data_IF_323560966499
#
_entry.id   IF_323560966499
#
_cell.length_a   1.000
_cell.length_b   1.000
_cell.length_c   1.000
_cell.angle_alpha   90.00
_cell.angle_beta   90.00
_cell.angle_gamma   90.00
#
_symmetry.space_group_name_H-M   'P 1'
#
loop_
_entity.id
_entity.type
_entity.pdbx_description
1 polymer ?
#
# COMPACT_ATOMS: atom_id res chain seq x y z
N UNK A 1 -2.30 -20.13 -23.50
CA UNK A 1 -1.27 -18.47 -23.26
C UNK A 1 -1.65 -17.73 -23.86
N UNK A 2 -2.96 -16.52 -24.01
CA UNK A 2 -2.99 -15.90 -24.49
C UNK A 2 -4.07 -14.85 -23.39
N UNK A 3 -3.34 -14.13 -22.74
CA UNK A 3 -4.33 -13.12 -21.77
C UNK A 3 -3.23 -11.68 -21.68
N UNK A 4 -3.21 -11.34 -22.50
CA UNK A 4 -2.13 -10.02 -22.17
C UNK A 4 -3.04 -8.69 -23.11
N UNK A 5 -4.63 -8.42 -23.55
CA UNK A 5 -5.02 -7.67 -24.19
C UNK A 5 -5.82 -6.20 -22.84
N UNK A 6 -5.70 -7.04 -21.54
CA UNK A 6 -6.93 -6.50 -20.89
C UNK A 6 -6.66 -5.44 -19.88
N UNK A 7 -5.49 -5.39 -19.60
CA UNK A 7 -4.89 -4.05 -18.68
C UNK A 7 -4.89 -2.89 -19.12
N UNK A 8 -5.11 -2.88 -20.87
CA UNK A 8 -4.65 -0.64 -21.65
C UNK A 8 -5.80 -0.17 -21.68
N UNK A 9 -6.99 -0.46 -20.54
CA UNK A 9 -8.39 0.36 -21.16
C UNK A 9 -8.74 0.82 -20.13
N UNK A 10 -8.22 0.95 -18.75
CA UNK A 10 -8.30 1.76 -17.90
C UNK A 10 -7.31 3.06 -17.66
N UNK A 11 -7.22 3.62 -18.34
CA UNK A 11 -6.42 5.33 -18.23
C UNK A 11 -7.35 6.11 -18.99
N UNK A 12 -8.38 6.37 -18.07
CA UNK A 12 -9.28 7.35 -18.32
C UNK A 12 -8.40 8.66 -19.00
N UNK A 13 -8.95 9.01 -20.21
CA UNK A 13 -7.93 9.91 -20.92
C UNK A 13 -8.05 11.27 -20.17
N UNK A 14 -7.16 11.45 -19.69
CA UNK A 14 -6.47 12.86 -18.84
C UNK A 14 -6.26 13.73 -20.00
N UNK A 15 -7.14 14.44 -20.58
CA UNK A 15 -6.78 15.47 -21.48
C UNK A 15 -5.99 16.41 -20.96
N UNK A 16 -4.62 16.14 -21.33
CA UNK A 16 -3.41 17.00 -21.25
C UNK A 16 -4.02 18.44 -22.38
N UNK A 17 -4.60 19.43 -21.56
CA UNK A 17 -4.74 20.49 -22.35
C UNK A 17 -3.19 21.10 -22.55
N UNK A 18 -2.79 21.08 -23.18
CA UNK A 18 -1.51 21.59 -23.91
C UNK A 18 -1.47 22.87 -23.88
N UNK A 19 -1.47 23.54 -22.28
CA UNK A 19 -1.34 25.58 -21.96
C UNK A 19 0.29 25.45 -22.67
N UNK A 20 -0.03 26.40 -23.31
CA UNK A 20 2.05 26.92 -24.00
C UNK A 20 2.43 27.44 -22.81
N UNK A 21 3.70 26.94 -22.68
CA UNK A 21 4.73 27.75 -21.79
C UNK A 21 5.02 28.94 -22.11
N UNK A 22 4.12 29.85 -21.80
CA UNK A 22 4.18 31.44 -21.10
C UNK A 22 5.41 31.57 -20.30
N UNK A 23 6.19 31.93 -20.88
CA UNK A 23 8.05 32.22 -19.83
C UNK A 23 7.29 33.73 -18.98
N UNK A 24 6.36 33.57 -17.76
CA UNK A 24 6.19 35.05 -17.32
C UNK A 24 7.43 35.30 -16.36
N UNK A 25 8.09 36.81 -16.99
CA UNK A 25 8.65 37.20 -15.80
C UNK A 25 8.20 37.31 -14.41
N UNK A 26 9.08 37.14 -12.91
CA UNK A 26 8.38 37.09 -11.50
C UNK A 26 7.76 38.05 -11.40
N UNK A 27 6.02 37.59 -11.35
CA UNK A 27 5.46 38.30 -10.69
C UNK A 27 4.72 37.20 -9.73
N UNK A 28 3.87 38.13 -8.86
CA UNK A 28 3.30 36.71 -7.62
C UNK A 28 2.19 36.53 -8.60
N UNK A 29 2.75 35.04 -9.29
CA UNK A 29 1.98 34.21 -9.76
C UNK A 29 1.05 33.34 -8.38
N UNK A 30 -0.19 33.64 -8.49
CA UNK A 30 -1.04 32.90 -7.84
C UNK A 30 -1.15 31.72 -8.39
N UNK A 31 -0.40 30.84 -8.14
CA UNK A 31 -0.43 29.37 -8.45
C UNK A 31 -1.32 28.37 -7.35
N UNK A 32 -2.77 28.02 -8.02
CA UNK A 32 -3.81 27.43 -7.40
C UNK A 32 -3.65 25.81 -7.35
N UNK A 33 -3.20 25.57 -6.11
CA UNK A 33 -3.04 23.84 -6.04
C UNK A 33 -4.27 23.50 -5.25
N UNK A 34 -4.49 22.06 -6.93
CA UNK A 34 -5.62 21.64 -7.12
C UNK A 34 -6.11 20.68 -5.56
N UNK A 35 -6.82 19.95 -5.67
CA UNK A 35 -7.75 19.04 -5.28
C UNK A 35 -6.93 17.64 -5.48
N UNK A 36 -6.53 17.40 -6.65
CA UNK A 36 -6.29 16.42 -7.09
C UNK A 36 -4.76 16.44 -7.31
N UNK A 37 -3.82 15.10 -7.10
CA UNK A 37 -2.57 14.69 -7.01
C UNK A 37 -2.05 13.61 -7.30
N UNK A 38 -0.53 13.23 -7.40
CA UNK A 38 -0.32 12.23 -7.46
C UNK A 38 0.11 11.74 -6.35
N UNK A 39 0.63 10.13 -5.75
CA UNK A 39 1.57 10.30 -4.80
C UNK A 39 2.44 9.03 -5.60
N UNK A 40 3.62 9.04 -4.24
CA UNK A 40 5.03 7.87 -4.66
C UNK A 40 5.00 7.55 -3.70
N UNK A 41 5.27 6.38 -3.12
CA UNK A 41 5.89 5.28 -1.97
C UNK A 41 6.98 4.51 -2.00
N UNK A 42 8.00 4.45 -1.48
CA UNK A 42 8.99 3.44 -1.19
C UNK A 42 9.47 3.21 0.21
N UNK A 43 9.64 1.57 0.13
CA UNK A 43 10.15 1.32 1.52
C UNK A 43 10.83 -0.32 1.75
N UNK A 44 10.98 -0.51 3.36
CA UNK A 44 11.13 -2.13 3.47
C UNK A 44 9.85 -2.80 3.43
N UNK A 45 9.42 -3.49 3.46
CA UNK A 45 8.78 -4.90 3.73
C UNK A 45 9.55 -5.60 4.50
N UNK A 46 9.00 -5.99 5.71
CA UNK A 46 9.62 -6.86 7.08
C UNK A 46 8.20 -8.03 7.16
N UNK A 47 8.81 -9.08 7.23
CA UNK A 47 7.93 -10.30 7.57
C UNK A 47 7.66 -10.88 8.87
N UNK A 48 6.92 -9.89 9.70
CA UNK A 48 6.90 -10.25 10.90
C UNK A 48 6.68 -11.65 11.20
N UNK A 49 6.94 -12.29 12.46
CA UNK A 49 6.77 -14.06 12.42
C UNK A 49 6.00 -13.76 13.62
N UNK A 50 4.86 -15.14 13.56
CA UNK A 50 3.64 -15.39 14.84
C UNK A 50 4.52 -16.57 15.67
N UNK A 51 3.27 -17.13 15.83
CA UNK A 51 3.83 -18.73 16.75
C UNK A 51 4.58 -19.74 15.95
N UNK A 52 5.66 -20.86 16.37
CA UNK A 52 5.88 -21.77 15.51
C UNK A 52 4.53 -22.41 15.20
N UNK A 53 4.85 -23.65 14.52
CA UNK A 53 3.37 -23.79 13.91
C UNK A 53 3.59 -25.32 14.19
N UNK A 54 2.63 -26.55 14.44
CA UNK A 54 2.98 -27.51 14.93
C UNK A 54 1.70 -28.62 14.66
N UNK A 55 1.96 -29.42 14.11
CA UNK A 55 0.97 -31.07 13.83
C UNK A 55 1.34 -32.03 13.57
N UNK A 56 0.28 -33.04 13.39
CA UNK A 56 1.09 -34.43 12.94
C UNK A 56 1.30 -34.63 11.72
N UNK A 57 2.12 -35.39 11.44
CA UNK A 57 2.22 -36.22 9.98
C UNK A 57 1.69 -37.46 10.01
N UNK A 58 1.39 -38.00 9.04
CA UNK A 58 0.84 -38.77 8.43
C UNK A 58 1.13 -39.02 7.17
N UNK A 59 1.75 -40.10 7.10
CA UNK A 59 2.03 -40.13 5.93
C UNK A 59 1.41 -41.53 5.32
N UNK A 60 1.16 -41.68 3.86
CA UNK A 60 0.40 -42.97 3.24
C UNK A 60 1.30 -44.25 3.65
N UNK A 61 2.38 -44.11 3.88
CA UNK A 61 3.19 -45.41 4.33
C UNK A 61 2.94 -45.80 5.95
N UNK A 62 1.93 -44.92 6.51
CA UNK A 62 1.68 -45.54 7.64
C UNK A 62 2.63 -44.79 8.70
N UNK A 63 3.23 -44.21 8.39
CA UNK A 63 4.49 -43.64 9.35
C UNK A 63 3.69 -42.19 10.53
N UNK A 64 4.36 -42.36 11.27
CA UNK A 64 3.27 -41.47 12.17
C UNK A 64 4.38 -40.32 12.60
N UNK A 65 4.14 -39.15 12.72
CA UNK A 65 5.09 -37.75 13.15
C UNK A 65 4.75 -36.96 13.85
N UNK A 66 5.39 -35.90 14.52
CA UNK A 66 4.98 -34.46 14.42
C UNK A 66 6.23 -33.75 13.95
N UNK A 67 5.91 -32.29 13.41
CA UNK A 67 6.38 -31.41 12.65
C UNK A 67 6.20 -30.26 13.37
N UNK A 68 7.33 -28.93 13.91
CA UNK A 68 7.30 -27.74 14.22
C UNK A 68 8.10 -26.96 12.89
N UNK A 69 7.42 -25.45 13.06
CA UNK A 69 7.68 -24.96 11.54
C UNK A 69 8.07 -23.38 12.71
N UNK A 70 9.17 -23.28 12.54
CA UNK A 70 9.44 -22.18 12.80
C UNK A 70 10.20 -20.81 12.34
N UNK A 71 9.05 -20.23 12.05
CA UNK A 71 8.81 -18.96 10.99
C UNK A 71 9.84 -17.60 11.42
N UNK A 72 10.85 -17.41 10.24
CA UNK A 72 11.96 -16.31 10.72
C UNK A 72 11.61 -15.22 9.80
N UNK A 73 11.83 -13.77 9.81
CA UNK A 73 11.00 -12.60 9.28
C UNK A 73 12.64 -12.20 8.31
N UNK A 74 11.99 -11.98 7.21
CA UNK A 74 13.01 -11.99 6.29
C UNK A 74 12.47 -10.17 5.77
N UNK A 75 13.49 -9.04 5.54
CA UNK A 75 13.39 -7.87 4.62
C UNK A 75 13.16 -7.96 3.67
N UNK A 76 12.05 -7.49 2.92
CA UNK A 76 12.25 -7.31 1.26
C UNK A 76 11.75 -6.05 0.92
N UNK A 77 11.23 -5.13 -0.30
CA UNK A 77 11.00 -3.94 -0.65
C UNK A 77 9.47 -3.37 -1.20
N UNK A 78 9.27 -2.49 -1.10
CA UNK A 78 8.47 -1.90 -2.28
C UNK A 78 8.27 -0.99 -2.48
N UNK A 79 7.66 -0.66 -3.92
CA UNK A 79 7.68 0.63 -4.58
C UNK A 79 5.86 0.99 -5.20
N UNK A 80 5.70 1.75 -5.11
CA UNK A 80 4.03 2.16 -5.45
C UNK A 80 3.73 3.40 -5.57
N UNK A 81 2.71 4.00 -7.02
CA UNK A 81 2.71 5.13 -7.57
C UNK A 81 1.21 5.17 -7.29
N UNK A 82 0.38 6.41 -7.59
CA UNK A 82 -0.47 6.68 -7.37
C UNK A 82 -1.54 8.03 -7.57
N UNK A 83 -2.94 8.10 -7.59
CA UNK A 83 -3.51 9.56 -7.50
C UNK A 83 -4.02 9.75 -5.86
N UNK A 84 -4.29 10.82 -5.68
CA UNK A 84 -4.73 11.17 -4.66
C UNK A 84 -6.00 11.98 -5.08
N UNK A 85 -6.61 12.00 -4.60
CA UNK A 85 -8.00 13.15 -4.34
C UNK A 85 -8.37 13.52 -3.23
N UNK A 86 -8.67 14.64 -3.01
CA UNK A 86 -8.97 15.76 -2.02
C UNK A 86 -10.82 16.15 -2.11
N UNK A 87 -11.54 15.18 -1.36
CA UNK A 87 -13.19 15.63 -1.85
C UNK A 87 -13.43 16.92 -1.82
N UNK A 88 -14.60 17.97 -2.11
CA UNK A 88 -15.15 18.83 -2.00
C UNK A 88 -15.89 18.91 -0.61
N UNK A 89 -16.77 17.64 -0.85
CA UNK A 89 -17.57 16.96 0.64
C UNK A 89 -16.80 17.10 1.72
N UNK A 90 -17.66 17.67 2.98
CA UNK A 90 -17.07 17.43 3.89
C UNK A 90 -18.06 16.38 4.39
N UNK A 91 -17.07 15.19 4.80
CA UNK A 91 -18.42 14.00 5.93
C UNK A 91 -19.17 13.38 4.79
N UNK A 92 -19.72 11.96 5.21
CA UNK A 92 -20.58 11.34 4.44
C UNK A 92 -22.03 12.19 4.51
N UNK A 93 -22.63 11.70 3.04
CA UNK A 93 -23.94 12.68 2.97
C UNK A 93 -25.36 12.28 3.50
N UNK A 94 -25.00 11.39 4.98
CA UNK A 94 -25.75 11.57 5.69
C UNK A 94 -25.98 12.72 6.78
N UNK A 95 -27.04 13.02 6.82
CA UNK A 95 -27.80 14.19 8.13
C UNK A 95 -26.59 14.64 9.07
N UNK A 96 -26.71 13.39 10.30
CA UNK A 96 -25.76 13.36 11.25
C UNK A 96 -24.37 13.41 11.08
N UNK A 97 -23.72 12.74 10.02
CA UNK A 97 -22.21 12.65 9.73
C UNK A 97 -21.71 13.82 8.44
N UNK A 98 -22.67 14.27 8.14
CA UNK A 98 -22.44 15.56 7.23
C UNK A 98 -21.65 16.92 7.49
N UNK A 99 -21.66 16.93 8.70
CA UNK A 99 -20.25 17.82 9.43
C UNK A 99 -19.33 17.28 10.16
N UNK A 100 -18.81 15.82 10.11
CA UNK A 100 -17.95 14.62 10.50
C UNK A 100 -16.76 14.89 9.33
N UNK A 101 -15.76 15.22 10.00
CA UNK A 101 -14.27 14.83 8.93
C UNK A 101 -13.56 13.56 9.34
N UNK A 102 -14.58 12.58 8.37
CA UNK A 102 -14.14 11.16 9.12
C UNK A 102 -13.09 11.05 7.94
N UNK A 103 -13.37 11.58 6.68
CA UNK A 103 -12.51 11.35 6.00
C UNK A 103 -11.61 12.51 5.05
N UNK A 104 -10.27 12.64 4.95
CA UNK A 104 -10.24 14.24 4.24
C UNK A 104 -9.87 13.95 2.85
N UNK A 105 -9.15 12.53 2.40
CA UNK A 105 -8.62 12.29 1.13
C UNK A 105 -8.79 10.55 1.09
N UNK A 106 -9.11 10.49 -0.87
CA UNK A 106 -8.76 8.94 -1.29
C UNK A 106 -7.56 9.09 -2.14
N UNK A 107 -6.86 7.71 -1.64
CA UNK A 107 -5.73 7.27 -2.60
C UNK A 107 -6.20 6.04 -3.28
N UNK A 108 -5.57 6.03 -4.53
CA UNK A 108 -5.61 4.88 -5.52
C UNK A 108 -3.86 4.54 -5.70
N UNK A 109 -3.63 3.56 -5.67
CA UNK A 109 -2.59 3.29 -6.33
C UNK A 109 -2.01 1.89 -6.84
N UNK A 110 -0.77 1.90 -7.05
CA UNK A 110 -0.12 0.29 -7.93
C UNK A 110 1.07 0.33 -7.50
N UNK A 111 1.36 -0.91 -6.92
CA UNK A 111 2.57 -0.54 -6.67
C UNK A 111 3.24 -2.55 -7.01
N UNK A 112 4.44 -2.53 -6.74
CA UNK A 112 5.12 -3.63 -6.57
C UNK A 112 5.15 -3.97 -4.91
N UNK A 113 5.53 -4.93 -4.55
CA UNK A 113 6.47 -5.53 -3.19
C UNK A 113 6.80 -6.98 -2.87
N UNK A 114 7.50 -7.47 -2.41
CA UNK A 114 8.39 -8.09 -2.50
C UNK A 114 8.24 -8.80 -0.72
N UNK A 115 7.81 -9.99 -0.70
CA UNK A 115 7.48 -10.45 0.75
C UNK A 115 8.60 -11.78 1.00
N UNK A 116 9.76 -11.55 1.62
CA UNK A 116 10.67 -12.56 1.97
C UNK A 116 10.38 -13.51 3.36
N UNK A 117 10.89 -14.49 3.65
CA UNK A 117 10.66 -15.34 5.15
C UNK A 117 11.62 -16.84 5.00
N UNK A 118 12.02 -16.83 5.75
CA UNK A 118 12.90 -18.24 6.15
C UNK A 118 12.17 -19.04 7.41
N UNK A 119 12.38 -20.37 7.17
CA UNK A 119 11.63 -21.17 8.40
C UNK A 119 12.45 -22.26 8.70
N UNK A 120 12.91 -22.58 9.76
CA UNK A 120 13.21 -23.59 10.24
C UNK A 120 12.13 -24.88 10.75
N UNK A 121 12.35 -25.99 9.97
CA UNK A 121 11.15 -27.05 10.03
C UNK A 121 12.04 -28.22 10.64
N UNK A 122 11.15 -28.86 11.93
CA UNK A 122 11.48 -30.30 12.36
C UNK A 122 10.74 -30.83 12.30
N UNK A 123 11.17 -32.00 11.61
CA UNK A 123 10.31 -33.17 11.59
C UNK A 123 10.75 -34.44 13.02
N UNK A 124 9.77 -34.84 13.52
CA UNK A 124 9.75 -35.89 14.48
C UNK A 124 9.21 -37.49 14.52
N UNK A 125 10.24 -38.30 13.68
CA UNK A 125 9.67 -39.98 13.15
C UNK A 125 8.97 -40.54 14.41
N UNK A 126 7.39 -40.86 14.71
CA UNK A 126 7.39 -41.86 15.68
C UNK A 126 7.36 -43.25 14.92
N UNK A 127 8.25 -43.93 15.79
CA UNK A 127 7.57 -45.47 15.75
C UNK A 127 5.99 -46.04 16.19
N UNK A 128 5.68 -46.55 16.00
CA UNK A 128 4.03 -47.64 16.39
C UNK A 128 4.22 -47.01 17.92
N UNK A 129 4.98 -47.56 18.55
CA UNK A 129 4.86 -46.82 20.13
C UNK A 129 4.85 -45.57 20.36
N UNK A 130 4.88 -45.14 19.08
CA UNK A 130 5.01 -43.77 19.66
C UNK A 130 6.09 -42.67 20.25
N UNK A 131 7.63 -43.68 20.19
CA UNK A 131 8.51 -42.91 20.69
C UNK A 131 9.27 -42.50 19.21
N UNK A 132 10.05 -41.52 19.41
CA UNK A 132 11.03 -40.78 18.01
C UNK A 132 11.75 -41.56 18.04
N UNK A 133 12.19 -42.00 16.67
CA UNK A 133 13.50 -43.16 16.43
C UNK A 133 14.36 -42.15 15.02
N UNK A 134 13.90 -40.96 15.08
CA UNK A 134 14.39 -40.16 13.71
C UNK A 134 13.99 -38.34 13.84
N UNK A 135 14.61 -37.79 13.58
CA UNK A 135 14.63 -36.51 13.69
C UNK A 135 15.26 -35.89 12.54
N UNK A 136 14.68 -35.43 11.24
CA UNK A 136 15.01 -34.33 10.39
C UNK A 136 14.92 -32.72 10.81
N UNK A 137 15.83 -32.04 10.48
CA UNK A 137 15.97 -30.28 10.64
C UNK A 137 16.14 -29.86 8.91
N UNK A 138 15.35 -29.27 8.04
CA UNK A 138 15.82 -28.44 7.17
C UNK A 138 15.30 -26.80 7.46
N UNK A 139 16.13 -26.18 7.12
CA UNK A 139 16.05 -24.67 6.66
C UNK A 139 15.86 -23.86 5.24
N UNK A 140 14.25 -23.51 5.84
CA UNK A 140 14.29 -23.03 4.09
C UNK A 140 14.01 -21.36 4.07
N UNK A 141 13.87 -20.93 3.09
CA UNK A 141 13.77 -19.37 2.24
C UNK A 141 12.78 -19.05 1.55
N UNK A 142 12.38 -18.40 1.39
CA UNK A 142 11.26 -17.47 0.46
C UNK A 142 11.33 -16.34 -0.26
N UNK A 143 11.11 -16.12 -1.33
CA UNK A 143 11.22 -14.42 -1.47
C UNK A 143 10.13 -14.23 -2.80
N UNK A 144 9.09 -13.87 -2.20
CA UNK A 144 7.88 -14.00 -3.44
C UNK A 144 7.76 -12.39 -4.06
N UNK A 145 7.25 -12.06 -5.00
CA UNK A 145 7.28 -10.67 -5.94
C UNK A 145 5.31 -10.57 -6.28
N UNK A 146 4.71 -9.52 -5.32
CA UNK A 146 3.60 -9.27 -6.01
C UNK A 146 2.97 -8.19 -6.72
N UNK A 147 2.74 -8.01 -7.61
CA UNK A 147 1.81 -6.79 -7.73
C UNK A 147 0.72 -6.24 -7.32
N UNK A 148 0.46 -5.31 -6.70
CA UNK A 148 -0.73 -4.84 -6.13
C UNK A 148 -1.46 -3.49 -6.50
N UNK A 149 -3.22 -3.67 -6.14
CA UNK A 149 -3.60 -2.61 -6.13
C UNK A 149 -4.25 -1.72 -4.97
N UNK A 150 -4.25 -1.14 -4.68
CA UNK A 150 -4.68 -0.29 -3.29
C UNK A 150 -5.66 0.91 -3.87
N UNK A 151 -6.76 1.06 -2.52
CA UNK A 151 -7.36 2.01 -2.35
C UNK A 151 -7.89 2.26 -0.98
N UNK A 152 -7.52 3.23 -0.60
CA UNK A 152 -7.70 3.58 0.71
C UNK A 152 -8.22 4.99 1.27
N UNK A 153 -8.67 5.27 2.16
CA UNK A 153 -9.55 6.14 2.62
C UNK A 153 -8.80 7.28 4.20
N UNK A 154 -8.63 8.35 3.91
CA UNK A 154 -7.11 9.18 4.57
C UNK A 154 -8.09 9.78 5.46
N UNK A 155 -7.53 9.99 6.98
CA UNK A 155 -8.04 10.90 7.68
C UNK A 155 -6.66 12.27 8.49
N UNK A 156 -6.60 13.24 8.31
CA UNK A 156 -5.84 14.06 8.97
C UNK A 156 -6.14 14.62 10.01
N UNK A 157 -5.12 14.50 11.25
CA UNK A 157 -5.26 15.03 12.28
C UNK A 157 -4.09 16.25 11.85
N UNK A 158 -4.78 17.61 12.53
CA UNK A 158 -3.47 18.79 12.15
C UNK A 158 -2.90 18.97 13.49
N UNK A 159 -1.57 19.10 13.42
CA UNK A 159 -1.01 19.40 15.00
C UNK A 159 -0.60 20.79 14.87
N UNK A 160 -0.68 21.33 15.85
CA UNK A 160 0.01 22.79 16.15
C UNK A 160 -1.20 23.79 16.60
N UNK A 161 -0.95 25.30 16.43
CA UNK A 161 -1.66 26.29 17.21
C UNK A 161 -2.38 27.25 15.87
N UNK A 162 -1.91 27.01 14.68
CA UNK A 162 -2.90 27.75 13.74
C UNK A 162 -3.56 27.94 13.66
N UNK A 163 -4.72 28.62 13.08
CA UNK A 163 -6.37 28.43 13.22
C UNK A 163 -6.70 28.43 12.04
N UNK A 164 -5.53 27.98 10.89
CA UNK A 164 -6.52 27.49 9.21
C UNK A 164 -5.39 26.19 9.21
N UNK A 165 -6.03 25.06 9.34
CA UNK A 165 -6.16 23.74 9.15
C UNK A 165 -4.82 23.79 7.59
N UNK A 166 -4.95 24.19 6.95
CA UNK A 166 -4.27 24.18 5.45
C UNK A 166 -2.82 24.96 5.38
N UNK A 167 -2.74 25.96 6.79
CA UNK A 167 -1.46 26.51 6.74
C UNK A 167 -0.47 25.56 7.83
N UNK A 168 -1.17 24.56 8.04
CA UNK A 168 -0.22 24.05 9.32
C UNK A 168 0.86 22.89 9.31
N UNK A 169 2.18 22.88 9.58
CA UNK A 169 2.90 22.20 8.64
C UNK A 169 2.77 20.44 8.91
N UNK A 170 2.62 20.34 10.13
CA UNK A 170 2.81 18.60 10.62
C UNK A 170 1.69 17.96 11.02
N UNK A 171 1.06 16.86 10.33
CA UNK A 171 -0.07 16.48 10.77
C UNK A 171 0.11 14.77 11.12
N UNK A 172 -0.51 14.50 11.50
CA UNK A 172 -0.68 12.71 11.21
C UNK A 172 -1.99 12.21 10.66
N UNK A 173 -1.69 11.14 9.74
CA UNK A 173 -2.20 10.69 8.50
C UNK A 173 -2.71 9.17 8.92
N UNK A 174 -3.77 8.91 9.29
CA UNK A 174 -4.23 7.61 9.29
C UNK A 174 -5.08 7.24 8.12
N UNK A 175 -5.09 5.70 7.77
CA UNK A 175 -5.99 5.20 6.45
C UNK A 175 -5.95 4.32 6.92
N UNK A 176 -7.35 3.74 6.64
CA UNK A 176 -8.36 2.32 6.20
C UNK A 176 -8.37 2.38 4.74
N UNK A 177 -8.10 1.16 4.17
CA UNK A 177 -7.62 0.99 2.76
C UNK A 177 -8.18 -1.02 2.95
N UNK A 178 -7.93 -1.19 1.27
CA UNK A 178 -8.32 -2.31 0.84
C UNK A 178 -7.06 -2.09 -0.14
N UNK A 179 -6.13 -3.76 -0.65
CA UNK A 179 -5.85 -4.01 -1.32
C UNK A 179 -5.56 -5.46 -1.73
N UNK A 180 -5.69 -6.20 -3.35
CA UNK A 180 -5.50 -6.89 -3.82
C UNK A 180 -4.21 -7.45 -4.34
N UNK A 181 -3.35 -8.10 -4.29
CA UNK A 181 -2.19 -8.40 -4.54
C UNK A 181 -2.36 -9.76 -5.27
N UNK A 182 -1.59 -9.89 -6.41
CA UNK A 182 -1.25 -11.01 -7.11
C UNK A 182 0.17 -11.42 -7.71
N UNK A 183 0.28 -12.51 -7.27
CA UNK A 183 1.78 -13.05 -6.97
C UNK A 183 2.22 -13.12 -8.63
N UNK A 184 3.22 -12.62 -9.08
CA UNK A 184 3.49 -12.06 -10.33
C UNK A 184 5.11 -13.12 -10.71
N UNK A 185 5.90 -12.77 -9.17
CA UNK A 185 6.82 -13.41 -9.12
C UNK A 185 7.32 -14.76 -8.40
N UNK A 186 6.72 -15.68 -8.33
CA UNK A 186 6.76 -16.95 -7.10
C UNK A 186 8.41 -17.73 -7.04
N UNK A 187 8.43 -17.73 -6.18
CA UNK A 187 9.85 -18.33 -5.73
C UNK A 187 9.60 -19.49 -5.27
N UNK A 188 10.09 -20.62 -5.50
CA UNK A 188 9.92 -22.04 -4.96
C UNK A 188 10.88 -21.85 -3.28
N UNK A 189 10.18 -22.59 -2.46
CA UNK A 189 10.85 -22.45 -1.29
C UNK A 189 12.19 -23.23 -1.54
N UNK A 190 13.27 -22.47 -1.06
CA UNK A 190 14.47 -23.59 -1.02
C UNK A 190 14.99 -23.87 0.29
N UNK A 191 15.19 -25.00 0.53
CA UNK A 191 15.60 -25.71 1.80
C UNK A 191 17.11 -25.81 1.54
N UNK A 192 17.91 -25.87 2.50
CA UNK A 192 19.64 -26.29 2.48
C UNK A 192 19.21 -28.04 2.36
N UNK A 193 18.46 -28.61 2.48
CA UNK A 193 18.40 -29.85 1.66
C UNK A 193 17.55 -30.04 0.55
N UNK A 194 17.84 -30.90 -0.38
CA UNK A 194 17.17 -30.51 -1.49
C UNK A 194 16.02 -31.55 -1.42
N UNK A 195 16.71 -33.09 -0.81
CA UNK A 195 15.24 -33.85 -0.84
C UNK A 195 14.42 -33.33 0.45
N UNK A 196 14.22 -32.47 1.18
CA UNK A 196 13.39 -32.01 2.10
C UNK A 196 12.27 -31.69 1.41
N UNK A 197 10.85 -31.88 1.97
CA UNK A 197 9.61 -31.57 1.89
C UNK A 197 8.75 -31.25 3.09
N UNK A 198 8.35 -29.59 2.81
CA UNK A 198 7.72 -28.93 3.84
C UNK A 198 6.05 -29.64 3.98
N UNK A 199 5.55 -30.04 5.57
CA UNK A 199 4.30 -30.59 5.71
C UNK A 199 3.81 -29.52 5.77
N UNK A 200 4.13 -28.64 5.62
CA UNK A 200 2.87 -27.15 5.43
C UNK A 200 3.43 -26.39 3.69
N UNK A 201 2.01 -25.62 3.47
CA UNK A 201 2.48 -24.91 2.38
C UNK A 201 2.35 -23.67 2.87
N UNK A 202 3.13 -22.12 2.47
CA UNK A 202 2.67 -21.37 2.85
C UNK A 202 1.86 -20.22 2.07
N UNK A 203 1.06 -19.57 3.26
CA UNK A 203 0.01 -18.77 2.28
C UNK A 203 1.12 -17.86 1.20
N UNK A 204 1.58 -17.27 0.95
CA UNK A 204 2.46 -16.84 0.01
C UNK A 204 2.52 -16.98 -0.75
N UNK A 205 2.44 -18.44 -1.53
CA UNK A 205 2.47 -19.02 -2.37
C UNK A 205 0.71 -19.13 -3.16
N UNK A 206 -0.26 -18.41 -2.75
CA UNK A 206 -1.67 -18.39 -3.09
C UNK A 206 -1.19 -16.56 -4.54
N UNK A 207 -1.50 -17.15 -5.14
CA UNK A 207 -1.87 -16.24 -6.80
C UNK A 207 -2.63 -14.90 -6.38
N UNK A 208 -3.37 -15.01 -5.84
CA UNK A 208 -4.49 -13.84 -5.14
C UNK A 208 -4.83 -13.63 -4.33
N UNK A 209 -4.42 -12.52 -3.07
CA UNK A 209 -5.11 -12.40 -1.59
C UNK A 209 -5.51 -10.98 -2.03
N UNK A 210 -6.94 -11.15 -1.49
CA UNK A 210 -7.63 -9.59 -0.78
C UNK A 210 -7.05 -8.90 0.88
N UNK A 211 -7.23 -8.17 0.87
CA UNK A 211 -6.91 -7.79 2.42
C UNK A 211 -7.32 -6.41 2.81
N UNK A 212 -7.64 -6.32 4.09
CA UNK A 212 -8.15 -4.62 4.66
C UNK A 212 -6.59 -4.19 5.18
N UNK A 213 -6.61 -3.12 5.17
CA UNK A 213 -5.41 -2.57 5.96
C UNK A 213 -5.59 -1.54 6.89
N UNK A 214 -4.95 -0.94 7.65
CA UNK A 214 -4.52 0.30 8.42
C UNK A 214 -3.41 1.07 8.00
N UNK A 215 -3.25 2.38 8.40
CA UNK A 215 -1.62 3.15 7.76
C UNK A 215 -1.70 4.05 8.66
N UNK A 216 -0.51 4.43 9.47
CA UNK A 216 -0.11 5.48 10.13
C UNK A 216 1.04 5.71 9.68
N UNK A 217 1.08 7.40 9.26
CA UNK A 217 2.06 8.05 9.03
C UNK A 217 2.14 9.37 9.81
N UNK A 218 3.28 10.29 9.77
CA UNK A 218 2.98 11.30 10.51
C UNK A 218 3.81 12.26 8.88
N UNK A 219 2.81 13.35 8.48
CA UNK A 219 3.29 14.29 7.60
C UNK A 219 3.60 15.15 7.80
N UNK A 220 3.97 15.58 6.85
CA UNK A 220 4.86 16.84 6.96
C UNK A 220 5.03 18.05 5.35
N UNK A 221 4.25 18.70 5.24
CA UNK A 221 4.18 19.81 4.41
C UNK A 221 5.37 20.74 4.21
N UNK A 222 5.12 20.36 2.60
CA UNK A 222 7.19 20.71 2.92
C UNK A 222 6.61 22.29 1.85
N UNK A 223 5.41 22.14 0.89
CA UNK A 223 5.14 23.64 0.54
C UNK A 223 3.62 23.45 0.42
N UNK A 224 2.88 24.16 0.09
CA UNK A 224 1.44 23.85 -0.57
C UNK A 224 0.94 22.64 -1.60
N UNK A 225 1.97 22.87 -2.33
CA UNK A 225 1.83 21.28 -3.15
C UNK A 225 2.46 19.76 -2.96
N UNK A 226 3.12 20.02 -2.26
CA UNK A 226 4.06 18.94 -1.72
C UNK A 226 3.98 17.95 -0.33
N UNK A 227 4.05 16.89 0.10
CA UNK A 227 3.71 16.46 1.64
C UNK A 227 4.41 15.51 1.36
N UNK A 228 5.19 15.23 2.52
CA UNK A 228 6.07 13.78 2.68
C UNK A 228 5.36 13.51 3.99
N UNK A 229 5.50 11.79 4.15
CA UNK A 229 4.62 10.81 5.16
C UNK A 229 5.47 10.04 5.39
N UNK A 230 6.56 9.84 6.09
CA UNK A 230 6.62 8.61 6.80
C UNK A 230 5.73 7.91 7.89
N UNK A 231 5.50 6.74 7.12
CA UNK A 231 4.99 5.85 8.26
C UNK A 231 4.97 4.24 7.97
N UNK A 232 3.54 3.69 8.54
CA UNK A 232 3.76 2.36 8.74
C UNK A 232 2.32 1.90 8.18
N UNK A 233 3.08 0.80 7.41
CA UNK A 233 1.47 -0.17 6.85
C UNK A 233 1.09 -1.34 7.36
N UNK A 234 0.07 -1.73 7.51
CA UNK A 234 -0.11 -3.05 8.76
C UNK A 234 -1.50 -3.31 7.90
N UNK A 235 -1.32 -5.06 7.30
CA UNK A 235 -2.48 -5.93 6.84
C UNK A 235 -2.97 -5.70 8.30
N UNK A 236 -4.60 -5.85 8.28
CA UNK A 236 -5.81 -6.17 9.59
C UNK A 236 -6.31 -7.68 8.89
N UNK A 237 -7.00 -7.58 7.98
CA UNK A 237 -7.93 -8.97 7.67
C UNK A 237 -7.53 -9.40 6.43
N UNK A 238 -7.13 -10.52 6.25
CA UNK A 238 -7.75 -11.46 4.79
C UNK A 238 -8.89 -11.23 4.46
N UNK A 239 -9.57 -11.42 3.04
CA UNK A 239 -10.37 -11.38 3.06
C UNK A 239 -11.16 -12.45 1.83
N UNK A 240 -10.02 -12.32 1.32
CA UNK A 240 -10.05 -13.53 -0.12
C UNK A 240 -8.71 -13.93 -0.17
N UNK A 241 -8.52 -15.65 -0.28
CA UNK A 241 -7.18 -16.05 -0.74
C UNK A 241 -8.07 -17.05 -2.41
N UNK A 242 -7.11 -17.40 -2.93
CA UNK A 242 -6.96 -17.96 -4.04
C UNK A 242 -8.68 -19.02 -4.73
N UNK A 243 -8.93 -19.72 -3.51
CA UNK A 243 -10.12 -20.90 -3.66
C UNK A 243 -11.41 -20.39 -3.01
N UNK A 244 -11.07 -19.11 -2.26
CA UNK A 244 -12.09 -19.21 -0.79
C UNK A 244 -12.57 -17.65 -0.39
N UNK A 245 -13.98 -17.19 -0.36
CA UNK A 245 -14.17 -16.20 0.36
C UNK A 245 -14.28 -16.67 1.69
N UNK A 246 -12.89 -15.76 2.52
CA UNK A 246 -12.73 -16.84 3.77
C UNK A 246 -12.36 -15.89 4.74
N UNK A 247 -13.28 -14.70 5.12
CA UNK A 247 -12.61 -13.75 5.75
C UNK A 247 -12.08 -13.78 7.02
N UNK A 248 -10.96 -13.89 7.56
CA UNK A 248 -10.54 -14.45 8.65
C UNK A 248 -9.96 -13.19 9.55
N UNK A 249 -10.37 -12.58 10.61
CA UNK A 249 -9.42 -12.25 11.72
C UNK A 249 -8.11 -12.67 12.13
N UNK A 250 -7.69 -13.86 11.47
CA UNK A 250 -6.34 -14.16 11.40
C UNK A 250 -5.31 -13.34 10.54
N UNK A 251 -4.13 -13.21 11.13
CA UNK A 251 -3.34 -12.09 10.96
C UNK A 251 -2.21 -13.20 9.99
N UNK A 252 -2.81 -13.80 8.52
CA UNK A 252 -2.51 -14.95 7.45
C UNK A 252 -2.73 -16.39 8.57
N UNK A 253 -2.90 -17.29 7.54
CA UNK A 253 -3.06 -18.71 7.84
C UNK A 253 -1.21 -19.69 8.42
N UNK A 254 -0.46 -18.95 7.88
CA UNK A 254 1.06 -18.96 8.08
C UNK A 254 1.90 -18.46 8.85
N UNK A 255 1.58 -18.09 9.61
CA UNK A 255 2.25 -17.58 10.43
C UNK A 255 3.16 -16.40 10.24
N UNK A 256 3.02 -15.93 9.22
CA UNK A 256 4.42 -14.76 9.09
C UNK A 256 3.16 -13.26 8.36
N UNK A 257 3.42 -12.02 8.74
CA UNK A 257 3.04 -11.10 9.03
C UNK A 257 3.67 -10.11 7.71
N UNK A 258 3.40 -9.00 6.76
CA UNK A 258 3.96 -8.89 6.45
C UNK A 258 3.58 -7.05 7.07
N UNK A 259 4.64 -6.40 7.32
CA UNK A 259 4.49 -5.10 7.74
C UNK A 259 5.52 -3.93 6.88
N UNK A 260 5.05 -3.13 6.17
CA UNK A 260 5.39 -2.09 6.02
C UNK A 260 5.84 -0.99 6.29
N UNK A 261 7.25 -0.22 6.06
CA UNK A 261 7.78 1.14 6.39
C UNK A 261 7.36 1.57 5.41
N UNK A 262 6.94 3.25 5.37
CA UNK A 262 7.26 3.72 3.98
C UNK A 262 7.41 5.14 4.10
N UNK A 263 8.18 5.54 3.22
CA UNK A 263 8.24 6.99 3.13
C UNK A 263 7.19 7.39 1.78
N UNK A 264 6.13 8.37 1.79
CA UNK A 264 5.37 8.47 0.56
C UNK A 264 5.46 9.77 0.34
N UNK A 265 5.47 10.75 -0.73
CA UNK A 265 5.57 11.64 -1.14
C UNK A 265 4.28 12.06 -2.33
N UNK A 266 3.72 13.12 -1.93
CA UNK A 266 2.57 13.34 -2.60
C UNK A 266 2.58 14.94 -3.39
N UNK A 267 2.33 15.09 -4.26
CA UNK A 267 2.21 15.87 -5.05
C UNK A 267 0.79 16.72 -5.76
N UNK A 268 0.20 17.70 -5.04
CA UNK A 268 -0.70 17.94 -5.53
C UNK A 268 -0.46 19.07 -7.31
N UNK A 269 -1.62 18.95 -7.81
CA UNK A 269 -1.79 19.71 -9.57
C UNK A 269 -2.01 21.35 -8.84
N UNK A 270 -0.95 21.74 -9.77
CA UNK A 270 -0.49 22.93 -9.83
C UNK A 270 -1.77 23.83 -11.40
N UNK A 271 -2.50 24.79 -10.90
CA UNK A 271 -2.51 25.29 -12.10
C UNK A 271 -3.04 26.65 -12.00
N UNK A 272 -2.50 27.60 -12.95
CA UNK A 272 -3.04 29.32 -13.32
C UNK A 272 -4.18 29.38 -12.44
N UNK A 273 -4.65 30.18 -12.17
CA UNK A 273 -5.84 31.07 -11.89
C UNK A 273 -6.98 30.87 -13.10
N UNK A 274 -7.74 30.52 -13.16
CA UNK A 274 -8.80 30.61 -14.71
C UNK A 274 -9.98 32.05 -13.66
N UNK A 275 -9.03 33.04 -13.91
CA UNK A 275 -9.86 34.39 -13.71
C UNK A 275 -10.59 35.05 -14.56
N UNK A 276 -11.81 34.77 -14.81
CA UNK A 276 -12.60 35.01 -16.07
C UNK A 276 -11.86 36.46 -16.52
N UNK A 277 -11.63 37.50 -15.62
CA UNK A 277 -10.96 38.70 -15.90
C UNK A 277 -9.75 38.43 -16.93
N UNK A 278 -8.97 37.43 -16.08
CA UNK A 278 -7.14 37.31 -16.38
C UNK A 278 -7.51 36.09 -17.90
N UNK A 279 -8.10 35.30 -17.76
CA UNK A 279 -8.40 34.36 -18.91
C UNK A 279 -8.26 34.69 -20.50
N UNK A 280 -8.31 35.99 -20.81
CA UNK A 280 -8.18 36.14 -22.21
C UNK A 280 -6.94 37.70 -22.11
N UNK A 281 -6.52 37.29 -22.78
CA UNK A 281 -4.85 38.40 -23.16
C UNK A 281 -5.23 39.86 -23.39
N UNK A 282 -6.80 40.14 -23.42
CA UNK A 282 -6.84 41.53 -23.77
C UNK A 282 -7.86 42.35 -22.71
N UNK A 283 -7.94 40.94 -21.72
CA UNK A 283 -8.62 41.47 -20.17
C UNK A 283 -7.29 41.82 -19.08
N UNK A 284 -6.41 41.30 -19.37
CA UNK A 284 -5.01 41.36 -19.06
C UNK A 284 -4.16 42.78 -19.58
N UNK A 285 -4.20 43.28 -20.28
CA UNK A 285 -3.97 44.59 -20.80
C UNK A 285 -4.79 45.86 -20.67
N UNK A 286 -5.96 45.36 -20.48
CA UNK A 286 -6.98 46.56 -19.93
C UNK A 286 -6.54 46.71 -17.65
N UNK A 287 -6.75 45.42 -17.60
CA UNK A 287 -6.01 45.85 -16.00
C UNK A 287 -5.06 46.59 -15.92
N UNK A 288 -3.70 45.81 -16.95
CA UNK A 288 -2.96 46.81 -16.83
C UNK A 288 -3.05 48.01 -17.23
N UNK A 289 -3.37 48.69 -17.95
CA UNK A 289 -4.17 49.68 -18.66
C UNK A 289 -4.52 50.42 -16.84
N UNK A 290 -5.67 50.03 -16.04
CA UNK A 290 -6.42 50.65 -15.26
C UNK A 290 -5.60 50.55 -14.12
N UNK A 291 -4.24 50.01 -13.63
CA UNK A 291 -3.46 49.90 -12.69
C UNK A 291 -2.33 50.89 -13.00
N UNK A 292 -2.27 51.38 -14.25
CA UNK A 292 -1.30 51.80 -14.60
C UNK A 292 -1.32 53.40 -14.88
N UNK A 293 -3.09 54.04 -14.94
CA UNK A 293 -3.50 55.23 -14.82
C UNK A 293 -3.44 55.73 -16.35
N UNK A 294 -3.10 54.92 -17.49
CA UNK A 294 -3.31 55.39 -18.55
C UNK A 294 -5.03 55.35 -19.64
#
# INVERSE_FOLDING_TARGET
MKIIPFLLILFPSIGFSQGGFVKGKKGNDYIIVTKNGYHFAVGPTYTSTKQTISGELSDNSGSRGTYYVDPMGKVGFFAEAGLVQFPSWKGIPIKPLKKSRIMDYWEFAVGYRQVAGAEKTTLHYKNALGEIYDTVSASGSFRNGFLYARASAHALIFIGKKKIDKTRKYFIDQSIGFNIDYLMFPSEQSYDDASFVSPISTRYHSPLVAQFHYSLGFGIRINRAWMCVPGVHLPLIGIYEWNSFSPRLNWFSNGYWPIQAQIRFIKLFERAPKCGAYGNPTDMDLDKKFRLGQ
#
